data_IF_899019814996
#
_entry.id   IF_899019814996
#
_cell.length_a   1.000
_cell.length_b   1.000
_cell.length_c   1.000
_cell.angle_alpha   90.00
_cell.angle_beta   90.00
_cell.angle_gamma   90.00
#
_symmetry.space_group_name_H-M   'P 1'
#
loop_
_entity.id
_entity.type
_entity.pdbx_description
1 polymer ?
#
# COMPACT_ATOMS: atom_id res chain seq x y z
N UNK A 1 13.49 30.80 58.77
CA UNK A 1 13.70 31.45 57.64
C UNK A 1 12.40 31.83 56.65
N UNK A 2 11.85 33.16 57.29
CA UNK A 2 10.77 33.58 56.46
C UNK A 2 9.54 32.97 55.30
N UNK A 3 8.11 32.47 55.71
CA UNK A 3 7.69 32.29 55.06
C UNK A 3 6.82 33.60 54.02
N UNK A 4 6.43 32.99 52.54
CA UNK A 4 6.23 33.41 51.69
C UNK A 4 5.13 33.22 50.99
N UNK A 5 3.55 33.39 51.15
CA UNK A 5 2.49 32.50 50.04
C UNK A 5 2.30 33.00 48.47
N UNK A 6 1.47 31.77 48.17
CA UNK A 6 1.39 31.83 46.38
C UNK A 6 0.23 32.87 46.39
N UNK A 7 0.63 34.00 45.47
CA UNK A 7 -0.71 35.17 44.57
C UNK A 7 -1.36 34.17 44.34
N UNK A 8 -2.61 35.35 43.58
CA UNK A 8 -4.09 35.14 43.43
C UNK A 8 -4.46 34.34 41.73
N UNK A 9 -4.89 34.05 41.35
CA UNK A 9 -4.98 34.32 39.75
C UNK A 9 -6.55 35.35 39.56
N UNK A 10 -6.66 35.91 38.92
CA UNK A 10 -7.76 36.66 38.30
C UNK A 10 -8.77 36.26 37.70
N UNK A 11 -9.84 36.02 38.37
CA UNK A 11 -11.63 35.37 37.43
C UNK A 11 -12.18 36.13 36.16
N UNK A 12 -12.58 35.74 35.25
CA UNK A 12 -13.51 36.07 33.79
C UNK A 12 -14.78 36.37 34.88
N UNK A 13 -14.53 37.54 33.38
CA UNK A 13 -16.31 38.74 33.94
C UNK A 13 -17.25 37.68 32.70
N UNK A 14 -18.12 37.53 33.40
CA UNK A 14 -19.24 36.98 32.35
C UNK A 14 -20.16 38.26 32.30
N UNK A 15 -20.45 38.04 30.70
CA UNK A 15 -21.62 39.04 30.61
C UNK A 15 -22.60 37.98 30.16
N UNK A 16 -23.99 37.98 30.42
CA UNK A 16 -25.41 37.78 30.52
C UNK A 16 -25.53 38.48 29.23
N UNK A 17 -26.32 37.43 28.41
CA UNK A 17 -27.74 37.73 27.94
C UNK A 17 -28.00 38.95 26.35
N UNK A 18 -28.20 38.22 25.57
CA UNK A 18 -29.42 38.48 24.89
C UNK A 18 -29.85 37.37 23.44
N UNK A 19 -31.07 36.66 23.51
CA UNK A 19 -31.72 36.06 23.00
C UNK A 19 -31.69 36.94 21.54
N UNK A 20 -32.01 36.65 20.35
CA UNK A 20 -32.41 36.68 19.13
C UNK A 20 -33.12 35.83 17.97
N UNK A 21 -34.59 35.27 18.81
CA UNK A 21 -35.28 34.31 17.62
C UNK A 21 -35.47 35.31 16.36
N UNK A 22 -36.09 34.22 15.33
CA UNK A 22 -36.12 35.49 13.84
C UNK A 22 -35.26 35.80 12.73
N UNK A 23 -35.01 34.35 12.29
CA UNK A 23 -34.75 34.95 10.95
C UNK A 23 -35.45 33.11 10.21
N UNK A 24 -36.51 32.76 10.10
CA UNK A 24 -37.29 32.01 9.50
C UNK A 24 -38.57 31.99 9.11
N UNK A 25 -38.66 32.42 7.91
CA UNK A 25 -39.85 32.61 6.91
C UNK A 25 -39.24 32.55 5.73
N UNK A 26 -40.03 32.56 4.25
CA UNK A 26 -40.12 33.04 3.31
C UNK A 26 -39.42 32.28 2.15
N UNK A 27 -39.85 30.96 1.84
CA UNK A 27 -39.78 30.76 -0.20
C UNK A 27 -40.31 28.88 -0.24
N UNK A 28 -41.45 29.18 -0.09
CA UNK A 28 -41.98 28.36 -0.84
C UNK A 28 -43.01 28.86 -1.31
N UNK A 29 -43.14 29.00 -3.22
CA UNK A 29 -43.96 28.24 -4.23
C UNK A 29 -43.35 28.30 -5.55
N UNK A 30 -43.59 26.74 -5.68
CA UNK A 30 -43.99 25.80 -7.19
C UNK A 30 -43.35 26.13 -8.51
N UNK A 31 -43.52 25.58 -9.20
CA UNK A 31 -44.39 24.53 -9.37
C UNK A 31 -44.42 23.27 -10.07
N UNK A 32 -45.51 22.39 -9.31
CA UNK A 32 -45.22 20.44 -9.32
C UNK A 32 -45.69 20.40 -11.09
N UNK A 33 -45.08 18.81 -11.95
CA UNK A 33 -45.38 17.98 -12.56
C UNK A 33 -45.59 16.91 -12.32
N UNK A 34 -47.15 15.91 -13.11
CA UNK A 34 -47.54 14.81 -12.37
C UNK A 34 -47.19 13.76 -13.44
N UNK A 35 -47.02 12.89 -12.97
CA UNK A 35 -47.34 11.48 -13.71
C UNK A 35 -45.78 11.00 -14.56
N UNK A 36 -45.73 9.29 -14.45
CA UNK A 36 -46.74 7.98 -14.39
C UNK A 36 -45.88 7.36 -13.82
N UNK A 37 -46.52 6.11 -12.84
CA UNK A 37 -45.85 4.84 -12.25
C UNK A 37 -46.79 3.81 -13.02
N UNK A 38 -45.98 2.97 -13.89
CA UNK A 38 -46.87 1.52 -13.87
C UNK A 38 -46.33 0.67 -12.86
N UNK A 39 -47.42 0.26 -12.14
CA UNK A 39 -47.58 -1.57 -11.93
C UNK A 39 -47.35 -2.22 -12.58
N UNK A 40 -46.85 -3.61 -12.39
CA UNK A 40 -46.80 -5.01 -13.13
C UNK A 40 -46.18 -5.61 -11.86
N UNK A 41 -47.65 -5.85 -11.95
CA UNK A 41 -48.08 -7.97 -11.01
C UNK A 41 -47.90 -8.65 -11.77
N UNK A 42 -47.08 -9.95 -11.67
CA UNK A 42 -46.74 -10.98 -12.38
C UNK A 42 -46.09 -12.13 -11.58
N UNK A 43 -46.96 -13.09 -10.84
CA UNK A 43 -46.96 -14.37 -10.38
C UNK A 43 -45.73 -14.91 -11.51
N UNK A 44 -44.63 -15.31 -10.48
CA UNK A 44 -43.96 -16.65 -11.18
C UNK A 44 -43.87 -17.64 -10.01
N UNK A 45 -44.36 -18.77 -9.82
CA UNK A 45 -43.85 -19.95 -9.08
C UNK A 45 -42.85 -20.48 -9.12
N UNK A 46 -41.56 -20.45 -8.34
CA UNK A 46 -40.06 -20.96 -8.23
C UNK A 46 -40.50 -22.51 -7.95
N UNK A 47 -39.92 -23.27 -8.63
CA UNK A 47 -40.23 -25.10 -8.24
C UNK A 47 -38.93 -25.06 -7.26
N UNK A 48 -39.07 -25.76 -5.88
CA UNK A 48 -38.05 -26.53 -5.10
C UNK A 48 -37.28 -27.57 -5.85
N UNK A 49 -36.50 -27.34 -5.72
CA UNK A 49 -35.57 -28.61 -6.14
C UNK A 49 -34.05 -29.75 -5.42
N UNK A 50 -34.79 -30.12 -4.33
CA UNK A 50 -34.15 -31.21 -3.78
C UNK A 50 -33.55 -31.86 -4.52
N UNK A 51 -31.80 -31.85 -4.75
CA UNK A 51 -31.50 -33.22 -4.99
C UNK A 51 -30.11 -33.34 -4.09
N UNK A 52 -30.43 -34.55 -3.36
CA UNK A 52 -29.18 -35.38 -2.80
C UNK A 52 -28.43 -36.30 -4.10
N UNK A 53 -27.24 -36.43 -4.00
CA UNK A 53 -26.35 -37.07 -4.26
C UNK A 53 -24.73 -36.94 -3.90
N UNK A 54 -24.18 -38.13 -3.85
CA UNK A 54 -22.68 -38.03 -3.69
C UNK A 54 -21.57 -38.45 -4.32
N UNK A 55 -20.79 -37.86 -5.17
CA UNK A 55 -19.74 -38.18 -5.73
C UNK A 55 -18.34 -37.83 -5.40
N UNK A 56 -17.82 -39.35 -5.16
CA UNK A 56 -16.67 -39.51 -4.78
C UNK A 56 -15.66 -39.24 -5.98
N UNK A 57 -14.45 -38.49 -5.23
CA UNK A 57 -13.33 -39.00 -6.51
C UNK A 57 -13.08 -38.20 -8.05
N UNK A 58 -12.37 -37.04 -8.14
CA UNK A 58 -11.36 -37.02 -9.29
C UNK A 58 -10.03 -36.18 -8.97
N UNK A 59 -8.93 -36.94 -9.17
CA UNK A 59 -7.64 -36.36 -8.80
C UNK A 59 -7.91 -35.84 -10.10
N UNK A 60 -7.58 -33.97 -9.95
CA UNK A 60 -7.29 -33.03 -10.89
C UNK A 60 -5.43 -32.86 -11.16
N UNK A 61 -4.99 -33.66 -12.29
CA UNK A 61 -3.78 -32.87 -12.75
C UNK A 61 -3.50 -31.40 -12.73
N UNK A 62 -3.07 -30.78 -11.64
CA UNK A 62 -2.68 -29.18 -11.96
C UNK A 62 -1.69 -29.01 -13.23
N UNK A 63 -2.15 -28.75 -13.84
CA UNK A 63 -1.76 -27.76 -15.66
C UNK A 63 -1.20 -26.67 -14.74
N UNK A 64 0.32 -26.48 -15.73
CA UNK A 64 1.18 -25.56 -15.39
C UNK A 64 0.68 -24.37 -16.68
N UNK A 65 0.07 -23.20 -15.80
CA UNK A 65 -0.16 -22.48 -17.01
C UNK A 65 1.06 -21.73 -17.33
N UNK A 66 1.42 -20.91 -18.68
CA UNK A 66 2.64 -20.31 -19.39
C UNK A 66 3.06 -19.09 -18.67
N UNK A 67 3.54 -18.51 -18.57
CA UNK A 67 4.18 -17.56 -18.04
C UNK A 67 3.43 -15.95 -18.51
N UNK A 68 2.03 -15.35 -18.19
CA UNK A 68 2.12 -14.09 -18.99
C UNK A 68 3.27 -13.11 -18.86
N UNK A 69 3.60 -12.93 -19.57
CA UNK A 69 4.31 -11.61 -19.64
C UNK A 69 3.63 -9.90 -20.07
N UNK A 70 3.64 -9.05 -18.84
CA UNK A 70 2.77 -7.69 -18.83
C UNK A 70 3.73 -6.51 -19.01
N UNK A 71 3.94 -5.94 -20.42
CA UNK A 71 4.58 -4.54 -20.52
C UNK A 71 4.00 -3.51 -20.64
N UNK A 72 4.03 -2.33 -19.98
CA UNK A 72 3.52 -1.14 -19.48
C UNK A 72 4.10 -0.04 -19.59
N UNK A 73 4.11 0.54 -20.52
CA UNK A 73 4.48 1.68 -21.38
C UNK A 73 3.47 2.93 -21.15
N UNK A 74 3.33 3.91 -19.94
CA UNK A 74 2.50 4.93 -20.62
C UNK A 74 2.87 6.14 -21.38
N UNK A 75 2.16 6.50 -22.27
CA UNK A 75 2.80 7.67 -23.36
C UNK A 75 2.90 9.50 -22.43
N UNK A 76 4.36 9.59 -23.17
CA UNK A 76 5.10 11.02 -22.59
C UNK A 76 3.18 11.96 -23.27
N UNK A 77 2.91 12.74 -22.60
CA UNK A 77 2.50 14.39 -23.44
C UNK A 77 3.98 15.52 -23.03
N UNK A 78 4.39 15.32 -24.85
CA UNK A 78 5.62 15.85 -24.95
C UNK A 78 4.92 17.97 -23.91
N UNK A 79 6.17 18.03 -23.53
CA UNK A 79 6.54 19.37 -23.20
C UNK A 79 8.00 19.55 -23.57
N UNK A 80 8.18 20.39 -24.48
CA UNK A 80 9.59 20.75 -24.42
C UNK A 80 10.24 21.83 -23.78
N UNK A 81 11.21 21.20 -22.91
CA UNK A 81 11.94 21.88 -22.25
C UNK A 81 13.52 21.84 -22.61
N UNK A 82 13.99 22.68 -23.37
CA UNK A 82 15.45 22.72 -23.67
C UNK A 82 16.02 23.15 -22.66
N UNK A 83 17.20 22.92 -21.68
CA UNK A 83 18.14 23.44 -21.34
C UNK A 83 18.90 22.32 -20.51
N UNK A 84 20.69 22.09 -21.15
CA UNK A 84 21.32 21.60 -20.62
C UNK A 84 21.62 22.10 -19.11
N UNK A 85 22.04 21.00 -18.56
CA UNK A 85 22.69 21.61 -16.88
C UNK A 85 23.38 20.27 -16.27
N UNK A 86 24.85 20.44 -16.17
CA UNK A 86 26.02 19.58 -16.06
C UNK A 86 25.48 18.70 -15.31
N UNK A 87 25.67 17.30 -15.22
CA UNK A 87 25.60 16.45 -14.09
C UNK A 87 27.16 16.27 -13.63
N UNK A 88 26.90 16.50 -12.34
CA UNK A 88 28.38 15.74 -12.04
C UNK A 88 27.18 14.74 -10.57
N UNK A 89 27.91 13.94 -10.66
CA UNK A 89 27.84 12.64 -9.36
C UNK A 89 27.21 12.46 -8.48
N UNK A 90 26.07 11.72 -8.01
CA UNK A 90 26.51 9.87 -7.98
C UNK A 90 24.44 9.48 -8.06
N UNK A 91 24.65 8.47 -8.10
CA UNK A 91 25.37 7.05 -8.19
C UNK A 91 24.75 6.09 -9.01
N UNK A 92 25.96 4.86 -9.36
CA UNK A 92 25.78 3.89 -10.29
C UNK A 92 24.86 2.42 -9.79
N UNK A 93 23.96 3.27 -9.34
CA UNK A 93 23.00 2.03 -8.94
C UNK A 93 21.81 2.15 -10.56
N UNK A 94 21.70 2.56 -11.54
CA UNK A 94 20.81 2.43 -12.53
C UNK A 94 20.88 1.56 -13.43
N UNK A 95 22.03 0.90 -13.33
CA UNK A 95 23.13 0.65 -14.41
C UNK A 95 22.75 -1.33 -14.09
N UNK A 96 22.59 -1.89 -12.81
CA UNK A 96 22.56 -2.52 -12.20
C UNK A 96 20.98 -3.29 -12.08
N UNK A 97 20.42 -2.60 -11.94
CA UNK A 97 18.73 -3.16 -12.17
C UNK A 97 18.44 -3.74 -13.38
N UNK A 98 19.09 -3.13 -14.73
CA UNK A 98 18.27 -3.20 -15.67
C UNK A 98 19.37 -4.51 -16.35
N UNK A 99 20.57 -4.85 -15.29
CA UNK A 99 21.53 -6.20 -16.45
C UNK A 99 20.92 -7.28 -15.86
N UNK A 100 20.31 -7.76 -14.74
CA UNK A 100 19.70 -9.27 -14.27
C UNK A 100 18.56 -9.57 -14.51
N UNK A 101 18.18 -8.94 -15.58
CA UNK A 101 16.94 -9.17 -16.48
C UNK A 101 16.50 -10.05 -17.63
N UNK A 102 18.05 -9.95 -18.63
CA UNK A 102 18.35 -10.35 -20.36
C UNK A 102 18.78 -11.58 -20.38
N UNK A 103 19.21 -12.03 -19.09
CA UNK A 103 20.11 -13.65 -19.39
C UNK A 103 19.20 -14.70 -19.83
N UNK A 104 18.03 -14.77 -19.26
CA UNK A 104 16.84 -16.60 -19.14
C UNK A 104 16.05 -15.99 -20.11
N UNK A 105 15.55 -15.90 -20.89
CA UNK A 105 14.36 -16.23 -21.87
C UNK A 105 14.81 -16.91 -23.48
N UNK A 106 15.39 -17.62 -23.82
CA UNK A 106 14.54 -18.59 -25.42
C UNK A 106 14.50 -19.93 -24.94
N UNK A 107 13.58 -20.48 -24.94
CA UNK A 107 12.92 -21.43 -25.42
C UNK A 107 11.27 -21.74 -26.00
N UNK A 108 11.07 -21.87 -26.72
CA UNK A 108 9.76 -22.29 -27.66
C UNK A 108 8.34 -22.23 -26.80
N UNK A 109 7.65 -22.52 -27.78
CA UNK A 109 6.41 -23.45 -27.81
C UNK A 109 5.09 -22.88 -28.09
N UNK A 110 4.00 -23.08 -29.36
CA UNK A 110 2.75 -22.78 -30.03
C UNK A 110 1.78 -22.21 -28.79
N UNK A 111 0.82 -21.67 -29.22
CA UNK A 111 -0.59 -21.43 -29.17
C UNK A 111 -1.14 -22.33 -28.69
N UNK A 112 -2.13 -22.95 -28.60
CA UNK A 112 -3.89 -23.12 -28.40
C UNK A 112 -4.61 -22.53 -27.69
N UNK A 113 -5.47 -21.79 -28.26
CA UNK A 113 -6.54 -20.83 -27.39
C UNK A 113 -7.50 -21.88 -27.09
N UNK A 114 -7.63 -21.87 -25.94
CA UNK A 114 -8.76 -22.48 -25.16
C UNK A 114 -10.12 -21.31 -24.70
N UNK A 115 -11.00 -21.71 -25.49
CA UNK A 115 -11.94 -20.65 -24.78
C UNK A 115 -12.49 -21.10 -23.31
N UNK A 116 -12.87 -19.33 -22.59
CA UNK A 116 -12.78 -19.42 -21.20
C UNK A 116 -14.46 -19.19 -20.89
N UNK A 117 -15.13 -20.21 -20.38
CA UNK A 117 -16.18 -20.36 -20.21
C UNK A 117 -16.57 -19.29 -18.81
N UNK A 118 -16.42 -18.20 -18.32
CA UNK A 118 -17.48 -17.54 -17.65
C UNK A 118 -18.41 -17.47 -17.01
N UNK A 119 -18.34 -18.75 -15.82
CA UNK A 119 -19.28 -19.13 -15.15
C UNK A 119 -19.46 -18.07 -14.20
N UNK A 120 -20.75 -16.89 -13.78
CA UNK A 120 -20.36 -16.14 -12.89
C UNK A 120 -19.66 -16.52 -11.49
N UNK A 121 -18.53 -16.76 -11.19
CA UNK A 121 -18.31 -16.94 -10.03
C UNK A 121 -18.22 -15.76 -8.60
N UNK A 122 -19.01 -15.92 -8.01
CA UNK A 122 -18.84 -15.16 -6.96
C UNK A 122 -17.53 -14.58 -5.93
N UNK A 123 -17.50 -13.92 -6.16
CA UNK A 123 -16.22 -13.25 -5.76
C UNK A 123 -16.34 -13.08 -4.18
N UNK A 124 -15.38 -13.65 -3.56
CA UNK A 124 -15.47 -13.73 -1.66
C UNK A 124 -13.85 -13.05 -1.68
N UNK A 125 -14.04 -11.65 -1.29
CA UNK A 125 -12.99 -11.45 -0.42
C UNK A 125 -12.89 -11.94 0.57
N UNK A 126 -11.37 -12.54 0.88
CA UNK A 126 -11.13 -12.90 2.01
C UNK A 126 -10.06 -11.94 2.64
N UNK A 127 -10.75 -11.35 4.24
CA UNK A 127 -10.17 -10.37 4.65
C UNK A 127 -9.01 -11.24 6.40
N UNK A 128 -8.40 -10.64 6.49
CA UNK A 128 -7.29 -10.94 6.81
C UNK A 128 -7.83 -10.89 8.64
N UNK A 129 -8.11 -11.54 9.71
CA UNK A 129 -8.29 -11.82 10.92
C UNK A 129 -7.54 -11.50 11.96
N UNK A 130 -5.94 -11.26 11.54
CA UNK A 130 -4.66 -11.21 12.67
C UNK A 130 -3.48 -11.14 11.46
N UNK A 131 -2.48 -10.32 12.04
CA UNK A 131 -1.58 -10.19 11.35
C UNK A 131 -1.22 -11.48 10.31
N UNK A 132 -0.94 -12.64 10.81
CA UNK A 132 -0.95 -13.52 9.76
C UNK A 132 -1.48 -13.51 8.56
N UNK A 133 -0.90 -13.75 7.11
CA UNK A 133 -1.43 -14.34 6.50
C UNK A 133 -2.07 -15.35 5.85
N UNK A 134 -2.84 -16.46 6.91
CA UNK A 134 -3.14 -17.88 6.73
C UNK A 134 -4.78 -17.69 7.58
N UNK A 135 -5.23 -17.02 8.14
CA UNK A 135 -6.42 -16.85 8.98
C UNK A 135 -7.17 -15.26 8.73
N UNK A 136 -8.15 -16.00 7.39
CA UNK A 136 -8.89 -14.71 6.59
C UNK A 136 -10.33 -14.96 6.57
N UNK A 137 -11.54 -14.41 6.76
CA UNK A 137 -12.66 -14.78 6.93
C UNK A 137 -12.98 -13.99 6.01
N UNK A 138 -14.29 -13.89 5.14
CA UNK A 138 -14.99 -13.14 4.13
C UNK A 138 -15.61 -11.90 4.94
N UNK A 139 -15.11 -10.97 4.01
CA UNK A 139 -15.10 -9.24 4.59
C UNK A 139 -16.86 -9.25 5.11
N UNK A 140 -17.94 -10.24 5.11
CA UNK A 140 -19.02 -10.04 4.87
C UNK A 140 -19.75 -10.76 6.41
N UNK A 141 -18.48 -11.26 7.09
CA UNK A 141 -18.36 -12.21 8.43
C UNK A 141 -17.54 -10.85 9.56
N UNK A 142 -17.59 -10.41 9.14
CA UNK A 142 -16.42 -9.27 9.94
C UNK A 142 -17.86 -7.72 10.55
N UNK A 143 -17.72 -8.01 11.64
CA UNK A 143 -18.23 -6.61 12.55
C UNK A 143 -17.39 -5.63 12.56
N UNK A 144 -16.83 -4.96 11.57
CA UNK A 144 -15.83 -3.90 11.60
C UNK A 144 -15.31 -3.81 9.78
N UNK A 145 -15.78 -2.19 9.00
CA UNK A 145 -15.05 -1.89 8.13
C UNK A 145 -13.94 -2.38 7.74
N UNK A 146 -14.25 -3.07 6.65
CA UNK A 146 -13.04 -4.28 6.25
C UNK A 146 -12.72 -3.70 4.99
N UNK A 147 -11.43 -3.26 3.69
CA UNK A 147 -11.48 -3.08 2.71
C UNK A 147 -10.23 -3.67 1.88
N UNK A 148 -10.17 -4.08 0.91
CA UNK A 148 -9.00 -5.14 0.31
C UNK A 148 -8.71 -4.73 -1.22
N UNK A 149 -7.75 -4.50 -1.52
CA UNK A 149 -7.19 -4.91 -2.73
C UNK A 149 -6.05 -5.63 -3.43
N UNK A 150 -6.15 -6.22 -4.31
CA UNK A 150 -5.38 -7.51 -4.80
C UNK A 150 -3.81 -6.67 -5.95
N UNK A 151 -3.21 -7.95 -6.56
CA UNK A 151 -2.12 -6.96 -7.35
C UNK A 151 -2.13 -6.57 -8.69
N UNK A 152 -3.50 -6.63 -9.17
CA UNK A 152 -4.17 -6.10 -10.24
C UNK A 152 -4.44 -5.43 -10.10
N UNK A 153 -5.59 -4.50 -9.14
CA UNK A 153 -5.48 -3.06 -9.09
C UNK A 153 -4.17 -2.23 -8.52
N UNK A 154 -3.31 -3.30 -7.30
CA UNK A 154 -2.60 -2.14 -7.30
C UNK A 154 -1.40 -2.19 -8.30
N UNK A 155 -1.18 -2.45 -9.21
CA UNK A 155 -0.52 -2.53 -10.72
C UNK A 155 -0.96 -1.71 -11.94
N UNK A 156 -2.62 -1.97 -11.86
CA UNK A 156 -3.12 -0.99 -12.35
C UNK A 156 -3.32 0.46 -12.60
N UNK A 157 -2.94 0.73 -10.93
CA UNK A 157 -3.37 2.28 -10.49
C UNK A 157 -2.14 2.93 -10.89
N UNK A 158 -0.85 2.63 -10.79
CA UNK A 158 0.40 3.18 -11.21
C UNK A 158 0.56 3.98 -10.26
N UNK A 159 0.25 4.46 -9.26
CA UNK A 159 0.68 4.92 -7.92
C UNK A 159 2.00 4.48 -7.13
N UNK A 160 2.64 6.17 -7.05
CA UNK A 160 4.25 6.10 -6.79
C UNK A 160 4.35 5.58 -5.87
N UNK A 161 3.67 5.31 -4.51
CA UNK A 161 4.03 4.80 -3.32
C UNK A 161 2.66 3.92 -2.82
N UNK A 162 2.32 3.11 -1.75
CA UNK A 162 1.33 2.54 -0.95
C UNK A 162 0.53 3.90 -0.62
N UNK A 163 0.97 5.00 -0.60
CA UNK A 163 -0.07 5.74 0.60
C UNK A 163 -0.86 6.61 -0.47
N UNK A 164 -0.47 6.78 -1.83
CA UNK A 164 -1.18 7.05 -3.21
C UNK A 164 -1.77 6.46 -3.55
N UNK A 165 -1.30 5.06 -3.75
CA UNK A 165 -2.76 3.76 -4.24
C UNK A 165 -3.74 4.06 -2.85
N UNK A 166 -3.29 3.93 -1.94
CA UNK A 166 -4.42 3.92 -0.58
C UNK A 166 -5.73 5.38 -0.96
N UNK A 167 -4.96 6.32 -1.15
CA UNK A 167 -6.05 7.38 -1.22
C UNK A 167 -6.67 7.27 -2.52
N UNK A 168 -6.23 6.90 -3.50
CA UNK A 168 -7.16 6.64 -4.71
C UNK A 168 -7.94 6.05 -4.73
N UNK A 169 -8.03 4.40 -3.83
CA UNK A 169 -8.61 3.19 -4.21
C UNK A 169 -9.22 3.31 -2.82
N UNK A 170 -9.31 3.46 -1.40
CA UNK A 170 -9.77 2.87 -0.55
C UNK A 170 -10.49 4.07 0.17
N UNK A 171 -11.51 3.84 0.85
CA UNK A 171 -12.51 5.36 0.90
C UNK A 171 -11.88 5.48 2.58
N UNK A 172 -12.40 6.69 2.96
CA UNK A 172 -11.90 7.19 4.20
C UNK A 172 -9.99 7.31 4.36
N UNK A 173 -10.10 7.16 3.34
CA UNK A 173 -8.02 7.56 3.69
C UNK A 173 -7.92 8.83 3.12
N UNK A 174 -7.12 9.90 3.37
CA UNK A 174 -6.22 10.84 2.84
C UNK A 174 -5.35 11.23 3.44
N UNK A 175 -4.23 11.62 2.15
CA UNK A 175 -3.38 12.23 2.49
C UNK A 175 -2.93 13.80 3.12
N UNK A 176 -1.91 14.24 3.82
CA UNK A 176 -1.26 14.93 4.18
C UNK A 176 -0.07 15.42 4.59
N UNK A 177 0.61 16.52 2.94
CA UNK A 177 1.91 16.27 2.44
C UNK A 177 2.51 17.38 3.46
N UNK A 178 3.10 17.31 4.55
CA UNK A 178 3.23 18.22 5.80
C UNK A 178 5.09 18.35 4.98
N UNK A 179 5.63 17.36 4.54
CA UNK A 179 7.02 17.56 4.02
C UNK A 179 7.02 17.63 2.96
N UNK A 180 6.08 18.43 1.66
CA UNK A 180 5.97 18.29 0.32
C UNK A 180 7.07 17.67 -0.19
N UNK A 181 7.15 15.92 0.22
CA UNK A 181 7.88 14.64 -0.38
C UNK A 181 6.68 13.58 -1.04
N UNK A 182 6.89 13.33 -2.11
CA UNK A 182 5.48 12.69 -2.65
C UNK A 182 6.14 10.76 -1.89
N UNK A 183 6.41 10.24 -1.12
CA UNK A 183 7.05 9.61 -0.76
C UNK A 183 6.90 9.68 1.01
N UNK A 184 6.62 10.75 1.29
CA UNK A 184 6.64 11.29 2.95
C UNK A 184 5.42 11.89 3.33
N UNK A 185 4.18 11.34 2.66
CA UNK A 185 2.70 11.85 3.34
C UNK A 185 2.83 10.98 4.38
N UNK A 186 1.81 11.80 5.13
CA UNK A 186 1.12 11.55 6.33
C UNK A 186 -0.53 10.93 5.98
N UNK A 187 -0.76 9.48 5.82
CA UNK A 187 -1.83 8.78 5.69
C UNK A 187 -2.83 9.23 6.85
N UNK A 188 -4.08 9.42 6.74
CA UNK A 188 -5.13 9.55 7.97
C UNK A 188 -6.12 8.64 7.36
N UNK A 189 -6.72 8.29 8.14
CA UNK A 189 -7.76 7.00 7.98
C UNK A 189 -8.78 7.47 9.05
N UNK A 190 -10.20 8.06 8.69
CA UNK A 190 -11.36 8.19 9.75
C UNK A 190 -10.84 8.96 10.96
N UNK A 191 -9.78 9.79 10.71
CA UNK A 191 -8.85 10.86 11.68
C UNK A 191 -8.03 10.38 12.24
N UNK A 192 -7.31 9.11 12.22
CA UNK A 192 -6.17 8.14 12.66
C UNK A 192 -4.82 8.44 12.10
N UNK A 193 -3.73 8.57 12.00
CA UNK A 193 -2.59 8.73 11.65
C UNK A 193 -1.72 7.75 11.68
N UNK A 194 -1.04 7.57 10.01
CA UNK A 194 -0.09 6.26 9.62
C UNK A 194 1.05 7.65 9.22
N UNK A 195 2.09 7.77 9.65
CA UNK A 195 3.36 9.01 8.96
C UNK A 195 4.42 8.91 9.39
N UNK A 196 5.32 8.83 8.63
CA UNK A 196 6.67 9.23 8.35
C UNK A 196 7.56 9.62 9.19
N UNK A 197 6.75 10.69 9.86
CA UNK A 197 7.28 11.79 10.68
C UNK A 197 7.11 12.09 12.31
N UNK A 198 7.95 11.99 13.26
CA UNK A 198 8.30 11.61 14.34
C UNK A 198 7.08 12.93 15.06
N UNK A 199 6.55 12.41 15.95
CA UNK A 199 5.90 13.44 16.77
C UNK A 199 4.50 13.46 16.56
N UNK A 200 4.03 12.88 15.60
CA UNK A 200 2.28 12.46 15.03
C UNK A 200 1.31 11.77 16.00
N UNK A 201 0.75 11.53 16.19
CA UNK A 201 -0.26 10.52 17.11
C UNK A 201 -0.67 9.72 16.21
N UNK A 202 0.17 8.93 16.00
CA UNK A 202 -0.13 7.36 15.36
C UNK A 202 -0.89 6.29 16.00
N UNK A 203 -2.03 6.15 15.05
CA UNK A 203 -2.99 5.00 15.33
C UNK A 203 -3.56 3.66 14.19
N UNK A 204 -2.51 3.71 13.54
CA UNK A 204 -2.63 2.46 12.59
C UNK A 204 -1.49 1.93 12.81
N UNK A 205 -1.93 0.67 12.33
CA UNK A 205 -0.76 -0.71 12.89
C UNK A 205 -0.85 -0.97 10.97
N UNK A 206 1.10 -1.28 10.44
CA UNK A 206 1.00 -2.01 9.54
C UNK A 206 1.96 -2.95 9.08
N UNK A 207 1.11 -4.09 9.19
CA UNK A 207 2.16 -5.20 9.05
C UNK A 207 2.25 -5.78 7.75
N UNK A 208 3.68 -6.28 7.59
CA UNK A 208 3.96 -6.96 6.16
C UNK A 208 4.74 -8.30 6.18
N UNK A 209 3.61 -9.16 5.74
CA UNK A 209 3.72 -10.68 5.93
C UNK A 209 3.76 -11.36 7.32
N UNK A 210 2.76 -10.23 7.73
CA UNK A 210 3.19 -10.57 9.52
C UNK A 210 3.71 -9.83 10.31
N UNK A 211 4.67 -9.26 9.80
CA UNK A 211 5.52 -8.82 10.80
C UNK A 211 5.20 -7.10 10.85
N UNK A 212 5.36 -6.61 11.82
CA UNK A 212 5.24 -5.42 12.49
C UNK A 212 6.33 -4.76 11.77
N UNK A 213 5.76 -3.62 10.96
CA UNK A 213 6.09 -2.62 9.82
C UNK A 213 6.78 -1.20 10.05
N UNK A 214 5.76 -0.62 11.14
CA UNK A 214 6.03 0.36 11.91
C UNK A 214 7.41 0.64 12.57
N UNK A 215 8.09 1.60 12.82
CA UNK A 215 9.43 2.33 13.08
C UNK A 215 9.31 1.55 14.99
N UNK A 216 9.92 1.19 15.86
CA UNK A 216 10.11 0.97 17.56
C UNK A 216 9.70 2.40 17.63
N UNK A 217 10.69 3.39 17.05
CA UNK A 217 10.53 4.73 18.00
C UNK A 217 9.56 5.56 16.97
N UNK A 218 8.78 5.68 18.09
CA UNK A 218 7.59 6.84 17.53
C UNK A 218 6.19 6.29 17.02
N UNK A 219 6.37 5.09 16.48
CA UNK A 219 5.57 4.17 15.79
C UNK A 219 5.33 4.78 14.14
N UNK A 220 6.39 5.20 13.59
CA UNK A 220 6.03 5.80 12.18
C UNK A 220 6.05 4.91 10.95
N UNK A 221 5.71 4.94 9.91
CA UNK A 221 5.75 4.13 8.96
C UNK A 221 6.14 5.05 7.80
N UNK A 222 7.29 3.67 7.32
CA UNK A 222 8.30 5.07 6.22
C UNK A 222 7.80 4.23 4.66
N UNK A 223 6.76 4.75 3.94
CA UNK A 223 6.46 4.74 2.75
C UNK A 223 7.46 4.37 1.76
N UNK A 224 8.25 5.25 1.97
CA UNK A 224 9.39 4.99 0.62
C UNK A 224 10.33 3.82 0.86
N UNK A 225 10.08 3.46 1.99
CA UNK A 225 10.89 2.01 2.11
C UNK A 225 9.82 1.17 1.32
N UNK A 226 9.04 0.68 1.09
CA UNK A 226 7.93 -0.25 0.82
C UNK A 226 7.84 -0.50 -0.57
N UNK A 227 8.23 -1.58 -1.17
CA UNK A 227 8.38 -1.87 -2.88
C UNK A 227 6.65 -2.65 -3.00
N UNK A 228 5.88 -1.35 -3.84
CA UNK A 228 4.52 -1.20 -4.34
C UNK A 228 4.40 -2.44 -5.43
N UNK A 229 5.40 -2.79 -5.95
CA UNK A 229 5.25 -3.97 -7.39
C UNK A 229 5.27 -5.19 -6.69
N UNK A 230 6.13 -5.48 -5.47
CA UNK A 230 5.83 -6.54 -5.03
C UNK A 230 4.94 -6.97 -3.66
N UNK A 231 3.92 -5.88 -3.68
CA UNK A 231 2.52 -6.32 -3.18
C UNK A 231 1.86 -7.03 -3.47
N UNK A 232 0.77 -8.43 -3.11
CA UNK A 232 0.40 -9.23 -3.63
C UNK A 232 -1.07 -8.91 -3.23
N UNK A 233 -1.48 -8.60 -1.49
CA UNK A 233 -2.70 -7.57 -1.46
C UNK A 233 -2.36 -6.82 -0.55
N UNK A 234 -3.23 -5.87 -0.38
CA UNK A 234 -3.45 -4.83 0.63
C UNK A 234 -4.76 -4.96 1.20
N UNK A 235 -5.21 -4.86 2.85
CA UNK A 235 -6.10 -5.07 3.34
C UNK A 235 -6.05 -3.88 4.46
N UNK A 236 -6.89 -3.55 4.31
CA UNK A 236 -7.53 -2.39 5.84
C UNK A 236 -8.32 -2.31 6.21
N UNK A 237 -8.05 -3.18 7.91
CA UNK A 237 -9.40 -3.43 8.63
C UNK A 237 -9.30 -2.00 9.83
N UNK A 238 -10.43 -1.45 9.63
CA UNK A 238 -10.87 0.11 10.46
C UNK A 238 -11.48 -0.58 11.63
N UNK A 239 -11.06 0.54 12.57
CA UNK A 239 -11.31 0.35 14.16
C UNK A 239 -10.46 -0.41 14.73
N UNK A 240 -10.84 -0.05 15.93
CA UNK A 240 -9.41 -0.77 17.07
C UNK A 240 -9.97 -2.48 16.96
N UNK A 241 -8.44 -2.83 17.07
CA UNK A 241 -8.08 -4.25 16.34
C UNK A 241 -6.38 -4.76 17.07
N UNK A 242 -7.00 -5.10 18.36
CA UNK A 242 -6.13 -5.76 19.60
C UNK A 242 -5.09 -7.12 19.00
N UNK A 243 -5.82 -7.74 17.51
CA UNK A 243 -5.04 -8.98 17.20
C UNK A 243 -3.93 -8.36 16.34
N UNK A 244 -3.62 -7.30 16.48
CA UNK A 244 -2.48 -6.46 16.13
C UNK A 244 -1.53 -5.94 16.51
N UNK A 245 -1.95 -5.74 17.63
CA UNK A 245 -0.58 -5.09 18.60
C UNK A 245 -0.91 -3.83 18.99
N UNK A 246 0.02 -3.36 19.78
CA UNK A 246 -0.27 -1.79 20.33
C UNK A 246 -0.32 -0.60 18.88
N UNK A 247 -1.10 0.34 19.52
CA UNK A 247 -1.15 1.15 18.70
C UNK A 247 -2.25 1.23 17.37
N UNK A 248 -3.45 -0.20 17.46
CA UNK A 248 -4.02 -0.11 16.39
C UNK A 248 -5.10 0.28 16.78
N UNK A 249 -5.65 2.03 16.95
CA UNK A 249 -7.09 2.41 17.50
C UNK A 249 -7.76 2.98 16.38
N UNK A 250 -7.01 3.40 15.44
CA UNK A 250 -7.78 3.48 13.96
C UNK A 250 -8.39 2.37 12.95
N UNK A 251 -7.10 1.75 13.00
CA UNK A 251 -6.95 0.32 12.12
C UNK A 251 -5.92 -0.53 12.04
N UNK A 252 -5.85 -1.40 11.19
CA UNK A 252 -5.04 -1.93 10.78
C UNK A 252 -4.59 -2.59 9.33
N UNK A 253 -3.38 -1.86 9.10
CA UNK A 253 -3.21 -2.51 6.95
C UNK A 253 -2.05 -3.36 7.08
N UNK A 254 -2.59 -4.20 6.59
CA UNK A 254 -2.36 -5.87 6.54
C UNK A 254 -1.67 -5.97 5.01
N UNK A 255 -0.51 -6.11 4.54
CA UNK A 255 -0.13 -6.57 3.38
C UNK A 255 0.69 -7.89 3.24
N UNK A 256 0.58 -9.14 2.32
CA UNK A 256 0.77 -9.57 1.57
C UNK A 256 1.90 -9.46 0.56
N UNK A 257 2.96 -9.59 0.33
CA UNK A 257 3.88 -9.75 -0.97
C UNK A 257 3.98 -11.30 -1.72
N UNK A 258 3.90 -10.42 -2.67
CA UNK A 258 4.32 -11.67 -3.91
C UNK A 258 5.09 -12.99 -3.62
N UNK A 259 4.35 -14.40 -4.00
CA UNK A 259 5.28 -14.97 -4.04
C UNK A 259 5.51 -16.21 -5.50
N UNK A 260 6.17 -17.14 -5.61
CA UNK A 260 6.41 -17.83 -7.08
C UNK A 260 5.31 -18.74 -7.06
N UNK A 261 4.21 -18.94 -6.47
CA UNK A 261 3.41 -19.99 -6.16
C UNK A 261 2.11 -19.14 -6.71
N UNK A 262 1.72 -17.57 -5.93
CA UNK A 262 0.37 -16.74 -6.37
C UNK A 262 0.65 -16.09 -7.44
N UNK A 263 2.42 -15.93 -7.57
CA UNK A 263 2.14 -14.42 -8.45
C UNK A 263 3.56 -14.69 -9.34
N UNK A 264 3.31 -16.20 -10.59
CA UNK A 264 4.31 -16.35 -11.50
C UNK A 264 4.20 -16.00 -12.46
N UNK A 265 5.43 -15.40 -13.16
CA UNK A 265 5.19 -14.34 -14.15
C UNK A 265 6.17 -13.32 -14.04
N UNK A 266 6.55 -12.69 -15.60
CA UNK A 266 7.40 -11.01 -15.07
C UNK A 266 6.72 -10.14 -15.20
N UNK A 267 6.75 -8.92 -14.73
CA UNK A 267 6.33 -8.23 -14.96
C UNK A 267 7.59 -6.89 -15.25
N UNK A 268 7.73 -5.56 -15.97
CA UNK A 268 8.05 -4.74 -16.32
C UNK A 268 7.61 -3.59 -16.17
N UNK A 269 7.66 -2.28 -15.37
CA UNK A 269 7.40 -0.88 -15.41
C UNK A 269 8.15 0.08 -15.69
N UNK A 270 7.48 1.05 -16.46
CA UNK A 270 8.64 2.07 -16.56
C UNK A 270 7.70 2.81 -17.00
N UNK A 271 7.63 4.58 -16.11
CA UNK A 271 7.38 5.49 -16.91
C UNK A 271 7.88 7.01 -15.90
N UNK A 272 7.49 8.06 -16.81
CA UNK A 272 8.01 8.96 -16.39
C UNK A 272 6.94 10.63 -15.98
N UNK A 273 7.43 11.32 -15.57
CA UNK A 273 6.29 12.79 -15.47
C UNK A 273 7.14 13.98 -15.52
N UNK A 274 6.44 15.21 -15.14
CA UNK A 274 7.23 16.22 -14.65
C UNK A 274 7.84 16.18 -13.82
N UNK A 275 8.81 17.15 -13.88
CA UNK A 275 10.23 17.66 -13.05
C UNK A 275 11.03 16.43 -12.84
N UNK A 276 11.57 15.54 -13.72
CA UNK A 276 12.33 14.75 -13.55
C UNK A 276 11.89 13.65 -13.53
N UNK A 277 10.93 13.71 -13.01
CA UNK A 277 10.39 11.89 -12.17
C UNK A 277 10.30 10.65 -13.07
N UNK A 278 11.02 9.49 -12.88
CA UNK A 278 11.20 8.40 -13.55
C UNK A 278 10.90 7.24 -12.53
N UNK A 279 9.97 6.49 -13.13
CA UNK A 279 9.95 5.01 -11.99
C UNK A 279 10.13 4.21 -12.63
N UNK A 280 10.84 2.86 -12.55
CA UNK A 280 10.99 1.49 -13.24
C UNK A 280 10.83 0.56 -12.32
N UNK A 281 10.02 -0.33 -12.31
CA UNK A 281 10.17 -1.50 -11.49
C UNK A 281 9.57 -2.93 -12.45
N UNK A 282 10.94 -4.08 -11.42
CA UNK A 282 10.40 -4.91 -12.58
C UNK A 282 10.43 -6.32 -11.58
N UNK A 283 9.32 -7.33 -11.87
CA UNK A 283 9.63 -8.48 -10.90
C UNK A 283 9.21 -9.69 -11.80
N UNK A 284 10.22 -10.87 -10.86
CA UNK A 284 10.10 -12.43 -12.06
C UNK A 284 9.66 -13.44 -10.94
N UNK A 285 8.27 -13.87 -11.42
CA UNK A 285 7.89 -15.31 -10.52
C UNK A 285 7.71 -16.06 -10.76
N UNK A 286 8.02 -17.69 -10.07
CA UNK A 286 8.02 -19.21 -10.97
C UNK A 286 8.31 -19.86 -9.82
N UNK A 287 7.26 -20.97 -10.04
CA UNK A 287 7.41 -22.18 -9.18
C UNK A 287 7.49 -23.20 -9.96
N UNK A 288 8.11 -24.46 -9.27
CA UNK A 288 8.20 -26.02 -10.28
C UNK A 288 8.16 -27.04 -9.07
N UNK A 289 7.39 -28.22 -9.73
CA UNK A 289 7.59 -29.57 -9.00
C UNK A 289 8.50 -30.04 -8.33
N UNK A 290 9.20 -30.41 -7.14
CA UNK A 290 10.05 -30.92 -6.61
C UNK A 290 10.07 -32.19 -6.08
N UNK A 291 10.04 -33.20 -6.38
CA UNK A 291 9.68 -34.68 -5.42
C UNK A 291 8.26 -35.03 -5.23
N UNK A 292 7.50 -34.75 -4.04
CA UNK A 292 6.48 -34.66 -3.87
C UNK A 292 5.79 -33.38 -3.30
N UNK A 293 6.75 -32.14 -3.63
CA UNK A 293 6.23 -30.81 -3.14
C UNK A 293 6.77 -29.96 -4.61
N UNK A 294 6.37 -28.62 -4.18
CA UNK A 294 6.71 -27.37 -5.14
C UNK A 294 7.57 -26.68 -4.49
N UNK A 295 9.02 -26.40 -5.05
CA UNK A 295 9.47 -25.01 -5.11
C UNK A 295 9.15 -23.93 -5.83
N UNK A 296 9.10 -22.63 -5.11
CA UNK A 296 8.67 -21.38 -5.79
C UNK A 296 9.84 -20.17 -5.60
N UNK A 297 10.16 -19.09 -6.20
CA UNK A 297 10.40 -17.90 -6.29
C UNK A 297 9.70 -16.96 -6.72
N UNK A 298 10.12 -15.93 -6.16
CA UNK A 298 9.95 -14.31 -6.81
C UNK A 298 10.97 -13.68 -6.03
N UNK A 299 11.59 -12.58 -7.14
CA UNK A 299 12.13 -11.26 -6.92
C UNK A 299 11.73 -10.26 -7.72
N UNK A 300 12.14 -9.00 -7.32
CA UNK A 300 11.32 -7.75 -7.63
C UNK A 300 12.03 -6.80 -7.00
N UNK A 301 12.24 -5.90 -8.03
CA UNK A 301 13.10 -4.42 -7.83
C UNK A 301 12.19 -3.31 -8.33
N UNK A 302 12.04 -2.08 -7.49
CA UNK A 302 11.86 -1.15 -7.81
C UNK A 302 12.75 0.09 -7.10
N UNK A 303 12.53 1.45 -8.74
CA UNK A 303 13.08 2.49 -8.32
C UNK A 303 12.49 3.67 -8.73
N UNK A 304 13.03 5.05 -7.96
CA UNK A 304 12.02 5.90 -8.11
C UNK A 304 12.92 7.19 -8.25
N UNK A 305 12.62 7.96 -8.69
CA UNK A 305 13.73 9.10 -8.66
C UNK A 305 13.14 10.56 -9.44
N UNK A 306 13.53 11.76 -8.56
CA UNK A 306 12.75 12.92 -9.67
C UNK A 306 13.54 14.16 -9.00
N UNK A 307 13.54 14.97 -9.71
CA UNK A 307 14.40 16.78 -9.51
C UNK A 307 13.52 17.36 -8.49
N UNK A 308 12.22 17.25 -8.90
CA UNK A 308 11.38 17.79 -7.78
C UNK A 308 10.87 19.27 -8.24
N UNK A 309 9.44 19.57 -7.87
CA UNK A 309 8.92 20.88 -8.64
C UNK A 309 9.31 22.35 -8.12
N UNK A 310 10.22 22.14 -6.65
CA UNK A 310 10.55 23.43 -6.34
C UNK A 310 12.09 23.46 -6.26
N UNK A 311 12.67 24.21 -5.53
CA UNK A 311 13.98 24.16 -5.66
C UNK A 311 14.38 23.64 -4.57
N UNK A 312 16.11 22.48 -4.80
CA UNK A 312 16.33 21.34 -4.00
C UNK A 312 15.27 20.27 -3.12
N UNK A 313 14.57 19.79 -4.11
CA UNK A 313 13.44 18.87 -3.84
C UNK A 313 13.72 17.69 -4.59
N UNK A 314 15.04 17.33 -5.11
CA UNK A 314 15.38 15.89 -5.83
C UNK A 314 15.04 14.93 -4.73
N UNK A 315 14.57 13.98 -4.65
CA UNK A 315 14.06 12.47 -4.19
C UNK A 315 14.35 11.42 -5.21
N UNK A 316 15.08 10.34 -4.08
CA UNK A 316 15.22 9.12 -4.84
C UNK A 316 14.84 8.18 -3.34
N UNK A 317 14.37 6.94 -4.37
CA UNK A 317 14.34 5.54 -3.49
C UNK A 317 14.62 4.57 -4.29
N UNK A 318 14.85 3.22 -3.63
CA UNK A 318 15.12 1.87 -4.12
C UNK A 318 14.79 0.82 -3.71
N UNK A 319 14.13 -0.35 -4.06
CA UNK A 319 13.74 -1.27 -3.07
C UNK A 319 13.82 -2.62 -3.99
N UNK A 320 14.28 -3.83 -3.34
CA UNK A 320 14.66 -5.01 -4.06
C UNK A 320 13.93 -6.26 -3.07
N UNK A 321 12.99 -6.39 -3.35
CA UNK A 321 12.61 -7.46 -2.69
C UNK A 321 12.74 -9.45 -3.15
N UNK A 322 12.83 -10.71 -2.48
CA UNK A 322 13.24 -11.90 -3.14
C UNK A 322 12.27 -12.66 -1.77
N UNK A 323 11.67 -13.73 -2.64
CA UNK A 323 10.84 -14.64 -1.88
C UNK A 323 11.41 -16.05 -2.69
N UNK A 324 11.43 -17.06 -1.88
CA UNK A 324 11.85 -18.79 -1.81
C UNK A 324 11.15 -19.23 -0.84
N UNK A 325 9.93 -19.74 -1.71
CA UNK A 325 8.88 -20.91 -1.30
C UNK A 325 9.28 -22.37 -1.25
N UNK A 326 8.76 -22.92 -0.55
CA UNK A 326 8.49 -24.76 -0.50
C UNK A 326 7.17 -24.74 0.02
N UNK A 327 6.39 -25.51 -1.25
CA UNK A 327 5.23 -26.43 -0.70
C UNK A 327 5.22 -27.70 -0.60
N UNK A 328 4.72 -28.43 0.65
CA UNK A 328 4.78 -29.80 0.19
C UNK A 328 2.87 -30.13 0.89
N UNK A 329 2.89 -31.70 0.59
CA UNK A 329 1.49 -31.77 1.13
C UNK A 329 0.45 -31.72 2.06
N UNK A 330 1.52 -31.05 3.37
CA UNK A 330 0.74 -30.60 4.49
C UNK A 330 1.14 -29.48 5.54
N UNK A 331 2.97 -29.29 4.49
CA UNK A 331 3.60 -27.95 5.18
C UNK A 331 3.86 -27.07 4.14
N UNK A 332 3.85 -25.83 4.33
CA UNK A 332 4.48 -24.71 3.64
C UNK A 332 5.47 -23.90 4.43
N UNK A 333 6.27 -23.33 4.12
CA UNK A 333 7.50 -22.52 4.27
C UNK A 333 7.96 -21.25 3.20
N UNK A 334 7.90 -20.25 3.27
CA UNK A 334 8.51 -18.64 2.74
C UNK A 334 9.80 -18.26 3.67
N UNK A 335 10.58 -18.27 2.94
CA UNK A 335 12.06 -17.03 3.16
C UNK A 335 12.13 -16.02 2.39
N UNK A 336 11.69 -14.92 3.06
CA UNK A 336 11.78 -13.42 2.37
C UNK A 336 13.13 -12.53 2.84
N UNK A 337 13.28 -12.08 1.85
CA UNK A 337 14.23 -11.04 1.94
C UNK A 337 13.84 -9.25 1.49
N UNK A 338 14.02 -8.23 1.91
CA UNK A 338 13.79 -6.67 1.60
C UNK A 338 14.59 -6.16 1.92
N UNK A 339 15.02 -5.12 1.06
CA UNK A 339 16.38 -4.24 1.07
C UNK A 339 15.61 -3.19 0.15
N UNK A 340 15.68 -1.89 1.33
CA UNK A 340 15.35 -0.60 0.88
C UNK A 340 16.44 0.30 1.03
N UNK A 341 16.15 1.40 0.59
CA UNK A 341 16.63 2.60 0.69
C UNK A 341 16.07 3.76 -0.37
N UNK A 342 16.76 5.04 0.71
CA UNK A 342 15.67 6.52 0.25
C UNK A 342 16.52 7.48 0.62
N UNK A 343 17.02 8.34 -0.26
CA UNK A 343 17.41 9.94 -0.17
C UNK A 343 16.13 11.12 -0.57
N UNK A 344 15.12 11.58 0.53
CA UNK A 344 14.21 12.07 0.40
C UNK A 344 14.78 14.04 1.05
N UNK A 345 14.46 15.09 0.06
CA UNK A 345 14.35 16.39 0.27
C UNK A 345 12.90 16.42 0.79
N UNK A 346 12.34 17.49 1.94
CA UNK A 346 11.31 17.40 2.18
C UNK A 346 10.95 19.28 2.44
N UNK A 347 10.55 20.08 1.43
CA UNK A 347 10.90 21.60 1.76
C UNK A 347 10.11 22.54 2.58
N UNK A 348 8.72 21.55 3.27
CA UNK A 348 7.97 22.31 4.58
C UNK A 348 7.37 23.23 3.68
N UNK A 349 6.91 24.11 4.41
CA UNK A 349 5.97 24.88 4.54
C UNK A 349 6.35 26.38 3.84
N UNK A 350 5.79 27.36 3.36
CA UNK A 350 6.01 28.74 2.46
C UNK A 350 5.62 29.75 3.00
N UNK A 351 5.89 30.85 3.43
CA UNK A 351 5.24 31.91 3.74
C UNK A 351 4.45 32.37 2.13
N UNK A 352 3.21 32.60 2.31
CA UNK A 352 2.13 33.15 1.06
C UNK A 352 2.60 34.38 0.21
N UNK A 353 3.34 35.16 0.79
CA UNK A 353 3.75 36.08 0.10
C UNK A 353 5.44 35.58 -0.80
N UNK A 354 5.89 34.96 -0.02
CA UNK A 354 7.61 34.30 -1.03
C UNK A 354 6.82 33.59 -1.85
N UNK A 355 5.71 32.50 -1.74
CA UNK A 355 5.07 31.62 -3.23
C UNK A 355 4.64 32.07 -3.89
N UNK A 356 4.04 33.97 -3.82
CA UNK A 356 3.40 34.91 -4.57
C UNK A 356 4.43 34.96 -5.78
N UNK A 357 5.86 35.19 -4.86
CA UNK A 357 7.15 35.72 -5.71
C UNK A 357 7.31 34.87 -7.13
N UNK A 358 7.32 33.19 -6.12
CA UNK A 358 8.08 32.25 -6.74
C UNK A 358 7.31 30.95 -6.07
N UNK A 359 6.45 30.67 -7.40
CA UNK A 359 6.50 28.82 -6.61
C UNK A 359 6.94 28.09 -6.06
N UNK A 360 8.48 27.99 -6.90
CA UNK A 360 9.69 27.26 -6.77
C UNK A 360 10.31 27.49 -5.22
N UNK A 361 10.00 28.83 -4.68
CA UNK A 361 10.91 28.74 -3.79
C UNK A 361 10.57 28.06 -1.88
N UNK A 362 12.04 27.97 -1.71
CA UNK A 362 11.72 27.56 -0.37
C UNK A 362 12.23 28.36 0.67
N UNK A 363 11.70 28.36 2.19
CA UNK A 363 12.34 29.18 3.17
C UNK A 363 13.63 29.02 3.94
N UNK A 364 13.29 27.14 4.03
CA UNK A 364 14.15 27.01 4.74
C UNK A 364 15.17 25.15 3.96
N UNK A 365 16.42 25.65 3.96
CA UNK A 365 16.70 24.16 3.39
C UNK A 365 18.48 23.89 3.99
N UNK A 366 18.55 22.78 3.56
CA UNK A 366 18.00 21.62 3.37
C UNK A 366 17.31 21.12 4.24
N UNK A 367 16.42 20.43 3.58
CA UNK A 367 15.71 19.26 4.99
C UNK A 367 15.57 18.20 4.65
N UNK A 368 16.70 17.11 4.89
CA UNK A 368 16.78 15.79 4.03
C UNK A 368 17.18 14.32 4.70
N UNK A 369 15.99 13.78 4.24
CA UNK A 369 15.82 12.32 5.49
C UNK A 369 16.70 11.08 4.41
N UNK A 370 17.22 10.55 5.11
CA UNK A 370 17.80 9.56 4.51
C UNK A 370 17.25 7.73 5.07
N UNK A 371 16.48 7.05 4.54
CA UNK A 371 16.07 5.74 4.91
C UNK A 371 17.10 4.79 4.56
N UNK A 372 17.70 3.26 5.60
CA UNK A 372 17.97 2.55 5.08
C UNK A 372 16.93 0.87 5.87
N UNK A 373 16.71 -0.01 5.17
CA UNK A 373 16.57 -1.38 5.83
C UNK A 373 16.66 -2.36 5.48
N UNK A 374 16.78 -3.36 5.84
CA UNK A 374 16.68 -4.81 5.74
C UNK A 374 15.97 -5.80 6.15
N UNK A 375 15.52 -6.36 5.72
CA UNK A 375 14.25 -7.38 6.52
C UNK A 375 14.39 -8.65 5.95
N UNK A 376 14.56 -9.68 6.79
CA UNK A 376 14.25 -11.10 6.56
C UNK A 376 13.11 -11.97 7.36
N UNK A 377 12.24 -12.09 6.48
CA UNK A 377 11.38 -12.95 7.39
C UNK A 377 11.10 -14.82 6.91
N UNK A 378 10.72 -15.37 7.85
CA UNK A 378 10.33 -17.11 7.96
C UNK A 378 9.25 -17.22 7.95
N UNK A 379 8.54 -17.96 6.95
CA UNK A 379 6.85 -18.06 7.36
C UNK A 379 6.28 -19.54 7.30
N UNK A 380 6.57 -20.34 8.26
CA UNK A 380 6.18 -22.02 8.42
C UNK A 380 5.20 -21.96 9.02
N UNK A 381 4.47 -23.32 8.12
CA UNK A 381 3.20 -23.95 8.52
C UNK A 381 3.02 -25.21 8.55
N UNK A 382 2.06 -25.86 9.25
CA UNK A 382 2.00 -27.79 9.10
C UNK A 382 0.60 -27.99 9.28
N UNK A 383 -0.04 -29.13 8.85
CA UNK A 383 -1.19 -29.53 8.87
C UNK A 383 -1.14 -30.48 10.05
N UNK A 384 -1.14 -30.15 11.27
CA UNK A 384 -1.27 -31.66 12.03
C UNK A 384 -2.29 -33.27 12.14
N UNK A 385 -3.62 -32.35 11.43
CA UNK A 385 -4.87 -33.40 11.33
C UNK A 385 -5.58 -32.46 10.42
N UNK A 386 -6.25 -33.06 9.75
CA UNK A 386 -7.41 -32.27 9.08
C UNK A 386 -8.38 -31.06 9.81
N UNK A 387 -8.07 -30.63 11.12
CA UNK A 387 -8.99 -29.49 11.71
C UNK A 387 -7.83 -28.35 12.66
N UNK A 388 -6.40 -29.06 12.89
CA UNK A 388 -5.41 -28.63 13.62
C UNK A 388 -4.38 -27.98 12.47
N UNK A 389 -4.15 -27.04 12.67
CA UNK A 389 -2.55 -25.99 11.86
C UNK A 389 -2.40 -25.67 12.41
N UNK A 390 -0.77 -25.74 12.57
CA UNK A 390 0.19 -24.67 13.56
C UNK A 390 1.11 -24.17 12.32
N UNK A 391 1.16 -22.38 12.90
CA UNK A 391 1.72 -21.51 11.82
C UNK A 391 2.88 -20.91 12.55
N UNK A 392 4.09 -20.51 12.28
CA UNK A 392 4.66 -19.73 12.58
C UNK A 392 5.51 -18.80 12.02
N UNK A 393 5.57 -17.46 12.39
CA UNK A 393 6.07 -16.32 11.88
C UNK A 393 7.19 -15.48 12.09
N UNK A 394 8.70 -15.97 11.58
CA UNK A 394 9.92 -15.07 12.32
C UNK A 394 10.21 -14.33 11.69
N UNK A 395 10.84 -12.85 12.06
CA UNK A 395 11.34 -12.03 11.28
C UNK A 395 12.52 -11.50 12.29
N UNK A 396 13.35 -10.57 11.81
CA UNK A 396 14.43 -9.91 11.63
C UNK A 396 14.53 -8.66 11.12
N UNK A 397 14.35 -7.49 11.29
CA UNK A 397 14.52 -5.94 10.88
C UNK A 397 15.63 -4.97 11.04
N UNK A 398 16.49 -4.38 10.09
CA UNK A 398 17.39 -3.93 10.92
C UNK A 398 17.33 -2.86 9.94
N UNK A 399 17.88 -1.33 10.32
CA UNK A 399 17.41 0.08 9.45
C UNK A 399 18.08 1.11 10.08
N UNK A 400 18.08 2.18 9.23
CA UNK A 400 18.64 3.66 10.27
C UNK A 400 17.91 4.35 9.35
N UNK A 401 17.82 5.68 10.04
CA UNK A 401 17.56 6.71 9.45
C UNK A 401 18.65 7.77 10.22
N UNK A 402 19.13 8.85 9.06
CA UNK A 402 19.72 9.65 9.04
C UNK A 402 18.60 11.24 8.26
N UNK A 403 18.67 12.11 9.57
CA UNK A 403 17.81 13.36 8.86
C UNK A 403 18.59 14.51 9.68
N UNK A 404 18.59 15.21 8.58
CA UNK A 404 19.31 16.95 9.05
C UNK A 404 18.03 17.70 8.40
N UNK A 405 17.94 18.54 9.34
CA UNK A 405 16.66 19.67 9.29
C UNK A 405 17.42 21.08 9.63
N UNK A 406 17.17 22.38 8.05
CA UNK A 406 17.42 23.54 8.10
C UNK A 406 16.58 24.40 8.95
N UNK A 407 15.22 24.01 8.80
CA UNK A 407 14.44 24.99 9.82
C UNK A 407 14.92 25.33 11.47
N UNK A 408 15.53 24.73 11.80
CA UNK A 408 16.50 25.05 12.89
C UNK A 408 17.74 25.56 13.24
N UNK A 409 18.07 25.84 12.13
CA UNK A 409 19.77 26.23 12.02
C UNK A 409 20.42 27.83 12.11
#
# INVERSE_FOLDING_TARGET
MTNSPPQASPEFPTRRGRRIADVARNRLEGPRREGILPSLSADRRIPTCHIESRCAGAQGRQNAFPPKLSLRVKPLKHQRVTRFFPWKAAPRIWAALVAVVCATAFATGGDTAAEDNDALIEEIVVVATAPDDRSGMPAAKLPYASQAADADQVDRSLSLDLSDFLERTFTSVSLNDAQNNPLQPDLQYRGYTASPLLGLAQGIAVHVNGARFNEPLGDTVNWDLMPVTAIHSVQLMGGANPAFGLNTLGGALSLRMKDGFRSPGMGLEAWGGSHGRRVVAADVGGNRAVGSGALAYHIGAHGFDEDGWRDLSASSAANAFGSVGWRGARSEMHLRAHRATSDLLGNGAVPVELLALDRKAIFTAPDRTENTMTMLSLDASRELSDGIQVAANLFHRSGGADAFNGDAS
#
